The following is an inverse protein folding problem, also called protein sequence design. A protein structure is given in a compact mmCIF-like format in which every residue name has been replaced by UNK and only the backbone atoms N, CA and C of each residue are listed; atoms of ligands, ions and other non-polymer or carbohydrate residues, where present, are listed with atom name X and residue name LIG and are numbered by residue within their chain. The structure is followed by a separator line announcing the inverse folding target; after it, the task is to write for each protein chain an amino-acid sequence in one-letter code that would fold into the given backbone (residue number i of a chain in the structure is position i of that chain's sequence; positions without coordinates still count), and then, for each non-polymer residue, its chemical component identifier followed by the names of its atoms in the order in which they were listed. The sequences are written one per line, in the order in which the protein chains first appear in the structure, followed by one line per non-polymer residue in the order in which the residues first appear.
data_IF_776003907175
#
_entry.id   IF_776003907175
#
_cell.length_a   1.000
_cell.length_b   1.000
_cell.length_c   1.000
_cell.angle_alpha   90.00
_cell.angle_beta   90.00
_cell.angle_gamma   90.00
#
_symmetry.space_group_name_H-M   'P 1'
#
loop_
_entity.id
_entity.type
_entity.pdbx_description
1 polymer ?
#
# COMPACT_ATOMS: atom_id res chain seq x y z
N UNK A 1 21.20 -18.97 4.31
CA UNK A 1 21.38 -19.49 2.89
C UNK A 1 20.07 -19.41 1.96
N UNK A 2 20.12 -17.81 1.86
CA UNK A 2 19.42 -17.07 0.54
C UNK A 2 20.30 -16.83 -0.54
N UNK A 3 21.20 -16.64 -0.57
CA UNK A 3 22.32 -15.76 -1.17
C UNK A 3 21.66 -16.03 -3.08
N UNK A 4 20.96 -17.13 -3.30
CA UNK A 4 20.74 -17.91 -4.59
C UNK A 4 19.66 -18.09 -5.13
N UNK A 5 18.49 -17.15 -4.99
CA UNK A 5 17.60 -17.10 -4.79
C UNK A 5 16.83 -15.61 -6.20
N UNK A 6 17.01 -16.05 -7.50
CA UNK A 6 16.51 -15.03 -8.96
C UNK A 6 15.62 -14.11 -8.54
N UNK A 7 15.96 -12.93 -8.55
CA UNK A 7 14.77 -11.88 -8.71
C UNK A 7 13.53 -12.30 -9.26
N UNK A 8 13.54 -12.68 -10.24
CA UNK A 8 12.59 -12.66 -11.16
C UNK A 8 10.97 -13.71 -10.79
N UNK A 9 11.65 -15.36 -9.59
CA UNK A 9 11.14 -15.60 -8.93
C UNK A 9 10.09 -15.05 -7.71
N UNK A 10 10.60 -13.39 -7.18
CA UNK A 10 9.95 -12.74 -5.82
C UNK A 10 9.17 -12.11 -7.21
N UNK A 11 9.76 -11.77 -8.22
CA UNK A 11 8.44 -10.73 -8.86
C UNK A 11 7.24 -11.26 -9.45
N UNK A 12 7.36 -12.71 -9.96
CA UNK A 12 6.34 -13.88 -10.07
C UNK A 12 5.08 -13.85 -8.82
N UNK A 13 5.88 -13.61 -7.75
CA UNK A 13 4.98 -13.94 -6.83
C UNK A 13 4.12 -13.25 -6.11
N UNK A 14 4.96 -12.39 -6.27
CA UNK A 14 4.48 -10.37 -5.80
C UNK A 14 3.33 -10.39 -6.91
N UNK A 15 3.36 -10.33 -8.66
CA UNK A 15 2.75 -10.76 -9.56
C UNK A 15 1.40 -11.28 -9.25
N UNK A 16 1.63 -12.54 -9.09
CA UNK A 16 0.71 -14.10 -8.34
C UNK A 16 -0.08 -13.35 -7.46
N UNK A 17 0.31 -12.97 -6.00
CA UNK A 17 -0.65 -12.57 -5.17
C UNK A 17 -1.02 -11.15 -5.61
N UNK A 18 -0.77 -10.00 -6.10
CA UNK A 18 -1.80 -9.33 -6.45
C UNK A 18 -3.25 -9.69 -7.28
N UNK A 19 -2.87 -10.70 -7.99
CA UNK A 19 -3.53 -11.16 -9.20
C UNK A 19 -4.53 -12.05 -8.42
N UNK A 20 -3.99 -13.21 -7.26
CA UNK A 20 -5.15 -13.67 -6.86
C UNK A 20 -5.80 -12.77 -5.47
N UNK A 21 -5.55 -11.80 -5.08
CA UNK A 21 -6.10 -10.66 -4.42
C UNK A 21 -6.95 -10.05 -4.49
N UNK A 22 -7.05 -9.57 -6.30
CA UNK A 22 -7.93 -8.98 -6.91
C UNK A 22 -9.50 -9.84 -7.23
N UNK A 23 -8.76 -10.84 -8.30
CA UNK A 23 -9.46 -11.67 -8.68
C UNK A 23 -10.21 -12.99 -8.16
N UNK A 24 -9.47 -13.19 -7.07
CA UNK A 24 -9.97 -14.62 -6.22
C UNK A 24 -9.89 -14.74 -5.36
N UNK A 25 -9.61 -13.74 -4.22
CA UNK A 25 -9.08 -13.93 -2.80
C UNK A 25 -9.47 -15.07 -1.65
N UNK A 26 -10.72 -15.42 -1.93
CA UNK A 26 -10.66 -16.94 -1.19
C UNK A 26 -10.14 -17.82 -1.07
N UNK A 27 -9.19 -18.07 -2.70
CA UNK A 27 -8.08 -18.95 -2.60
C UNK A 27 -6.84 -19.30 -1.45
N UNK A 28 -6.89 -17.61 -1.00
CA UNK A 28 -5.65 -17.66 -0.16
C UNK A 28 -6.50 -18.04 1.28
N UNK A 29 -7.49 -18.37 1.27
CA UNK A 29 -8.31 -19.06 2.69
C UNK A 29 -8.81 -20.45 2.48
N UNK A 30 -8.86 -21.33 1.02
CA UNK A 30 -9.30 -22.22 0.58
C UNK A 30 -7.86 -23.33 0.96
N UNK A 31 -6.75 -22.61 0.92
CA UNK A 31 -5.18 -23.45 0.69
C UNK A 31 -4.05 -23.03 1.99
N UNK A 32 -5.30 -22.05 3.01
CA UNK A 32 -4.26 -21.43 3.57
C UNK A 32 -3.29 -21.96 4.57
N UNK A 33 -3.49 -23.33 4.84
CA UNK A 33 -2.49 -24.44 5.85
C UNK A 33 -1.52 -24.25 5.12
N UNK A 34 -1.33 -24.46 3.85
CA UNK A 34 -0.45 -25.08 2.83
C UNK A 34 0.38 -23.55 2.61
N UNK A 35 -0.39 -22.54 2.33
CA UNK A 35 0.86 -21.49 1.16
C UNK A 35 0.49 -20.27 2.47
N UNK A 36 0.31 -20.31 3.23
CA UNK A 36 -0.09 -18.31 3.99
C UNK A 36 1.39 -18.43 4.80
N UNK A 37 1.91 -19.51 5.80
CA UNK A 37 2.95 -19.41 6.22
C UNK A 37 4.54 -19.29 5.95
N UNK A 38 4.83 -20.56 4.74
CA UNK A 38 5.40 -20.59 3.65
C UNK A 38 5.80 -18.81 3.25
N UNK A 39 4.69 -18.63 2.29
CA UNK A 39 4.56 -17.01 1.79
C UNK A 39 4.94 -16.09 2.49
N UNK A 40 4.45 -16.00 3.73
CA UNK A 40 4.49 -14.62 4.35
C UNK A 40 5.68 -15.08 5.19
N UNK A 41 6.76 -15.84 5.54
CA UNK A 41 8.00 -16.36 6.17
C UNK A 41 9.12 -15.71 4.99
N UNK A 42 8.69 -16.31 3.40
CA UNK A 42 9.28 -15.93 2.18
C UNK A 42 9.52 -14.32 2.23
N UNK A 43 8.27 -13.48 2.59
CA UNK A 43 8.27 -12.10 2.46
C UNK A 43 8.91 -11.41 3.03
N UNK A 44 9.03 -11.84 4.49
CA UNK A 44 9.72 -11.34 5.58
C UNK A 44 11.01 -10.87 5.24
N UNK A 45 11.51 -12.86 5.29
CA UNK A 45 12.95 -12.92 4.83
C UNK A 45 13.92 -12.24 3.57
N UNK A 46 12.98 -11.53 2.63
CA UNK A 46 13.55 -10.38 1.85
C UNK A 46 12.89 -9.08 2.13
N UNK A 47 12.04 -9.17 2.78
CA UNK A 47 11.72 -7.57 3.42
C UNK A 47 12.92 -6.79 4.28
N UNK A 48 12.80 -7.67 4.86
CA UNK A 48 14.57 -7.76 6.76
C UNK A 48 15.82 -7.49 6.26
N UNK A 49 16.15 -8.03 4.86
CA UNK A 49 17.92 -7.98 4.55
C UNK A 49 18.38 -7.29 3.22
N UNK A 50 18.33 -6.17 3.53
CA UNK A 50 18.77 -5.36 2.29
C UNK A 50 20.21 -6.34 1.67
N UNK A 51 21.00 -6.95 2.60
CA UNK A 51 21.80 -7.98 1.92
C UNK A 51 21.57 -9.20 1.28
N UNK A 52 20.59 -9.51 1.38
CA UNK A 52 19.81 -10.12 0.29
C UNK A 52 18.84 -10.25 -0.62
N UNK A 53 18.46 -8.92 -0.52
CA UNK A 53 17.12 -8.28 -1.49
C UNK A 53 18.19 -6.77 -1.99
N UNK A 54 19.31 -6.60 -2.91
CA UNK A 54 19.92 -5.51 -3.30
C UNK A 54 19.15 -4.63 -4.03
N UNK A 55 17.95 -5.17 -4.53
CA UNK A 55 17.31 -4.47 -5.91
C UNK A 55 15.72 -3.52 -4.46
N UNK A 56 16.29 -2.17 -3.93
CA UNK A 56 15.01 -1.93 -3.02
C UNK A 56 13.72 -1.39 -3.50
N UNK A 57 13.49 -1.44 -4.77
CA UNK A 57 11.98 -1.82 -5.24
C UNK A 57 11.57 -2.98 -5.73
N UNK A 58 12.33 -4.19 -5.59
CA UNK A 58 11.61 -5.81 -5.64
C UNK A 58 11.51 -5.84 -3.89
N UNK A 59 12.30 -5.38 -2.81
CA UNK A 59 12.19 -5.04 -1.05
C UNK A 59 10.99 -4.23 -1.28
N UNK A 60 10.44 -3.26 -1.71
CA UNK A 60 9.27 -2.60 -1.42
C UNK A 60 7.90 -3.42 -2.27
N UNK A 61 8.45 -4.01 -3.13
CA UNK A 61 6.91 -5.01 -3.73
C UNK A 61 7.23 -5.93 -2.77
N UNK A 62 7.80 -6.90 -2.43
CA UNK A 62 7.43 -7.79 -0.67
C UNK A 62 6.71 -7.14 0.40
N UNK A 63 7.27 -5.85 0.46
CA UNK A 63 6.12 -5.55 1.71
C UNK A 63 4.57 -4.48 1.07
N UNK A 64 4.69 -4.35 -0.40
CA UNK A 64 3.84 -4.33 -0.77
C UNK A 64 2.91 -5.91 -1.21
N UNK A 65 3.24 -7.24 -1.02
CA UNK A 65 2.86 -8.02 -0.92
C UNK A 65 2.10 -8.89 0.33
N UNK A 66 2.24 -7.87 1.54
CA UNK A 66 1.47 -8.26 2.75
C UNK A 66 0.02 -7.45 2.84
N UNK A 67 0.10 -6.77 1.90
CA UNK A 67 -1.63 -6.06 1.94
C UNK A 67 -2.61 -7.27 1.05
N UNK A 68 -2.21 -8.23 0.26
CA UNK A 68 -2.65 -9.28 0.07
C UNK A 68 -2.94 -10.28 0.95
N UNK A 69 -2.23 -10.27 2.22
CA UNK A 69 -3.12 -11.17 3.32
C UNK A 69 -3.77 -10.09 4.06
N UNK A 70 -3.90 -8.60 3.65
CA UNK A 70 -5.15 -8.36 4.70
C UNK A 70 -6.89 -8.97 4.63
N UNK A 71 -7.30 -9.24 5.75
CA UNK A 71 -9.22 -9.14 5.65
C UNK A 71 -9.61 -8.57 4.73
N UNK A 72 -10.82 -8.52 3.57
CA UNK A 72 -11.33 -7.54 3.04
C UNK A 72 -12.42 -7.33 4.02
N UNK A 73 -12.99 -5.73 3.91
CA UNK A 73 -14.21 -5.75 4.82
C UNK A 73 -15.35 -6.12 4.02
N UNK A 74 -15.20 -6.01 2.85
CA UNK A 74 -16.19 -6.70 2.07
C UNK A 74 -16.59 -8.48 2.31
N UNK A 75 -15.65 -9.06 2.45
CA UNK A 75 -15.02 -10.34 2.94
C UNK A 75 -16.48 -10.97 4.34
N UNK A 76 -16.39 -9.80 5.24
CA UNK A 76 -17.25 -10.01 6.14
C UNK A 76 -19.06 -10.14 6.17
N UNK A 77 -18.57 -9.26 5.13
CA UNK A 77 -20.64 -8.99 5.04
C UNK A 77 -21.57 -10.60 3.63
N UNK A 78 -20.96 -11.32 3.45
CA UNK A 78 -20.58 -12.24 2.12
C UNK A 78 -22.21 -12.98 2.55
N UNK A 79 -22.35 -13.19 3.34
CA UNK A 79 -23.68 -14.10 3.37
C UNK A 79 -24.81 -13.82 2.94
N UNK A 80 -24.77 -13.30 1.98
CA UNK A 80 -26.09 -13.15 1.10
C UNK A 80 -25.40 -13.47 -1.12
N UNK A 81 -24.58 -13.68 -1.09
CA UNK A 81 -23.96 -14.50 -1.85
C UNK A 81 -24.20 -15.91 -2.74
N UNK A 82 -24.77 -16.14 -3.28
CA UNK A 82 -24.90 -17.79 -4.07
C UNK A 82 -24.18 -18.72 -3.59
N UNK A 83 -22.91 -18.46 -3.30
CA UNK A 83 -21.77 -19.37 -2.68
C UNK A 83 -21.22 -18.51 -1.62
N UNK A 84 -21.34 -18.71 -0.36
CA UNK A 84 -21.02 -18.20 1.03
C UNK A 84 -19.53 -18.70 0.87
N UNK A 85 -18.80 -17.55 1.38
CA UNK A 85 -16.90 -18.55 1.83
C UNK A 85 -17.28 -18.98 3.03
N UNK A 86 -17.25 -20.27 3.64
CA UNK A 86 -17.58 -20.71 4.69
C UNK A 86 -16.41 -20.48 5.71
N UNK A 87 -14.92 -20.00 5.66
CA UNK A 87 -14.07 -19.49 5.95
C UNK A 87 -14.02 -18.15 6.58
N UNK A 88 -15.00 -17.44 5.64
CA UNK A 88 -14.67 -15.70 5.46
C UNK A 88 -12.90 -15.08 5.13
N UNK A 89 -12.04 -15.19 6.24
CA UNK A 89 -11.17 -14.37 6.32
C UNK A 89 -10.09 -14.78 7.54
N UNK A 90 -11.02 -15.82 8.23
CA UNK A 90 -10.11 -16.25 9.38
C UNK A 90 -8.72 -17.10 9.49
N UNK A 91 -8.28 -17.60 8.53
CA UNK A 91 -6.74 -18.34 8.20
C UNK A 91 -5.98 -16.96 7.68
N UNK A 92 -6.57 -15.86 7.34
CA UNK A 92 -5.70 -14.57 7.12
C UNK A 92 -5.78 -13.72 8.38
N UNK A 93 -6.66 -13.49 9.73
CA UNK A 93 -6.69 -13.22 10.28
C UNK A 93 -5.76 -13.72 11.08
N UNK A 94 -5.73 -14.99 11.65
CA UNK A 94 -4.91 -15.91 12.47
C UNK A 94 -3.65 -15.80 12.36
N UNK A 95 -3.10 -15.59 10.84
CA UNK A 95 -1.41 -15.54 10.22
C UNK A 95 -1.10 -14.51 11.14
N UNK A 96 -1.87 -12.94 11.07
CA UNK A 96 -1.26 -12.05 11.72
C UNK A 96 -1.15 -12.49 13.68
N UNK A 97 -1.92 -13.20 14.00
CA UNK A 97 -1.56 -13.67 15.71
C UNK A 97 -1.05 -14.82 15.72
N UNK A 98 -0.73 -15.48 14.99
CA UNK A 98 0.18 -17.14 14.98
C UNK A 98 1.20 -17.04 14.49
N UNK A 99 1.64 -16.44 12.99
CA UNK A 99 2.68 -17.24 12.65
C UNK A 99 3.98 -16.82 13.29
N UNK A 100 5.52 -17.61 13.35
CA UNK A 100 6.21 -17.33 14.22
C UNK A 100 6.95 -16.13 14.13
N UNK A 101 6.51 -15.64 13.24
CA UNK A 101 7.90 -14.26 12.64
C UNK A 101 6.83 -12.58 12.76
N UNK A 102 5.75 -12.82 13.35
CA UNK A 102 4.55 -12.07 13.51
C UNK A 102 4.83 -10.83 13.75
N UNK A 103 5.59 -10.64 15.32
CA UNK A 103 6.19 -9.32 15.67
C UNK A 103 7.02 -8.60 15.12
N UNK A 104 8.00 -9.33 13.59
CA UNK A 104 8.84 -8.66 13.10
C UNK A 104 8.26 -7.78 12.20
N UNK A 105 7.32 -7.82 11.89
CA UNK A 105 6.26 -7.47 10.58
C UNK A 105 6.59 -5.87 10.32
N UNK A 106 6.06 -5.29 11.59
CA UNK A 106 6.18 -4.26 11.96
C UNK A 106 7.53 -3.50 11.82
N UNK A 107 8.34 -4.25 12.21
CA UNK A 107 9.67 -3.32 11.98
C UNK A 107 10.43 -3.65 10.50
N UNK A 108 10.33 -4.99 9.95
CA UNK A 108 10.46 -4.81 8.71
C UNK A 108 9.84 -3.88 7.90
N UNK A 109 8.46 -3.62 8.08
CA UNK A 109 7.68 -2.49 7.19
C UNK A 109 8.13 -1.19 7.40
N UNK A 110 8.29 -1.18 8.60
CA UNK A 110 8.92 0.49 8.75
C UNK A 110 10.59 0.67 8.28
N UNK A 111 11.09 -0.63 8.40
CA UNK A 111 13.19 -0.07 7.94
C UNK A 111 12.73 -0.21 6.53
N UNK A 112 11.62 -0.91 5.45
CA UNK A 112 11.64 -0.37 3.90
C UNK A 112 10.89 0.50 3.86
N UNK A 113 9.79 1.39 4.89
CA UNK A 113 9.35 2.43 4.41
C UNK A 113 10.36 3.57 4.61
N UNK A 114 11.30 3.61 5.50
CA UNK A 114 12.28 4.17 5.08
C UNK A 114 13.64 4.03 4.47
N UNK A 115 13.70 2.64 4.09
CA UNK A 115 14.68 2.42 3.30
C UNK A 115 14.23 2.98 1.75
N UNK A 116 13.21 2.75 1.08
CA UNK A 116 12.64 3.54 -0.58
C UNK A 116 13.05 4.44 -0.48
N UNK A 117 13.28 6.65 0.82
CA UNK A 117 14.12 7.24 0.30
C UNK A 117 15.13 7.35 -0.08
N UNK A 118 16.30 6.21 -0.46
CA UNK A 118 17.35 6.50 -0.44
C UNK A 118 17.39 6.47 -2.00
N UNK A 119 16.67 5.78 -2.92
CA UNK A 119 17.04 5.88 -4.47
C UNK A 119 17.15 6.73 -5.31
N UNK A 120 16.70 8.03 -5.18
CA UNK A 120 17.87 9.21 -5.34
C UNK A 120 17.26 9.36 -6.76
N UNK A 121 16.72 8.98 -7.90
CA UNK A 121 16.23 9.80 -8.92
C UNK A 121 14.83 10.12 -9.15
N UNK A 122 14.52 11.06 -10.03
CA UNK A 122 13.55 11.61 -10.04
C UNK A 122 12.28 11.20 -10.51
N UNK A 123 12.23 9.96 -11.22
CA UNK A 123 11.46 9.05 -11.99
C UNK A 123 11.03 8.27 -10.53
N UNK A 124 11.88 8.29 -9.64
CA UNK A 124 11.50 6.93 -8.33
C UNK A 124 11.19 7.85 -7.20
N UNK A 125 10.59 8.88 -7.19
CA UNK A 125 10.22 9.99 -6.60
C UNK A 125 8.73 9.68 -6.56
N UNK A 126 8.13 9.55 -7.40
CA UNK A 126 6.53 9.30 -7.43
C UNK A 126 6.72 7.86 -7.06
N UNK A 127 7.27 7.01 -7.86
CA UNK A 127 7.31 5.46 -7.07
C UNK A 127 7.48 5.08 -5.38
N UNK A 128 7.66 5.88 -5.15
CA UNK A 128 7.82 5.93 -3.49
C UNK A 128 6.49 5.89 -2.72
N UNK A 129 5.83 6.77 -3.40
CA UNK A 129 4.14 6.37 -2.98
C UNK A 129 3.33 5.60 -3.14
N UNK A 130 3.55 4.72 -4.41
CA UNK A 130 3.00 3.64 -4.70
C UNK A 130 3.54 2.78 -3.81
N UNK A 131 4.55 2.41 -3.50
CA UNK A 131 4.85 1.51 -2.53
C UNK A 131 4.42 1.77 -1.30
N UNK A 132 4.25 3.00 -0.60
CA UNK A 132 3.80 3.40 0.35
C UNK A 132 2.44 3.40 0.83
N UNK A 133 1.66 3.63 -0.23
CA UNK A 133 0.24 3.73 -0.01
C UNK A 133 -0.28 2.14 0.89
N UNK A 134 -0.23 0.69 -0.04
CA UNK A 134 -0.19 -0.25 0.66
C UNK A 134 0.36 -0.68 2.16
N UNK A 135 1.73 -0.02 2.35
CA UNK A 135 2.13 0.18 3.78
C UNK A 135 1.56 0.97 4.95
N UNK A 136 0.63 1.52 4.18
CA UNK A 136 -0.20 2.75 5.17
C UNK A 136 -1.17 1.69 5.57
N UNK A 137 -1.83 0.59 4.80
CA UNK A 137 -2.86 -0.16 5.03
C UNK A 137 -2.44 -0.76 5.88
N UNK A 138 -1.46 -1.36 5.54
CA UNK A 138 -0.64 -2.91 6.45
C UNK A 138 -0.77 -2.55 7.62
N UNK A 139 -0.17 -0.72 7.94
CA UNK A 139 0.26 -0.35 9.02
C UNK A 139 -0.97 -0.25 9.95
N UNK A 140 -2.00 0.67 9.41
CA UNK A 140 -3.59 0.83 9.50
C UNK A 140 -4.00 -1.04 10.70
N UNK A 141 -4.12 -1.59 9.25
CA UNK A 141 -4.98 -3.10 10.14
C UNK A 141 -4.13 -3.54 11.11
N UNK A 142 -2.71 -3.07 11.17
CA UNK A 142 -1.79 -3.97 12.29
C UNK A 142 -1.90 -3.24 13.46
N UNK A 143 -2.04 -2.16 13.70
CA UNK A 143 -2.33 -0.99 15.07
C UNK A 143 -3.69 -2.00 15.87
N UNK A 144 -4.53 -2.64 14.74
CA UNK A 144 -5.59 -2.69 15.32
C UNK A 144 -5.49 -3.89 16.23
N UNK A 145 -4.49 -4.98 16.27
CA UNK A 145 -4.04 -5.76 16.85
C UNK A 145 -2.62 -5.45 17.95
N UNK A 146 -3.47 -5.95 19.13
CA UNK A 146 -2.72 -5.54 20.35
C UNK A 146 -0.99 -6.17 19.96
N UNK A 147 -0.91 -7.34 19.62
CA UNK A 147 0.76 -7.99 20.07
C UNK A 147 1.72 -6.74 18.66
N UNK A 148 0.91 -6.18 17.78
CA UNK A 148 1.94 -5.32 16.45
C UNK A 148 1.94 -3.74 17.02
N UNK A 149 0.79 -2.98 18.07
CA UNK A 149 0.84 -2.17 18.41
C UNK A 149 1.90 -2.05 20.01
N UNK A 150 1.88 -3.40 20.35
CA UNK A 150 3.32 -2.97 21.29
C UNK A 150 4.77 -3.14 20.14
N UNK A 151 4.58 -3.55 20.02
CA UNK A 151 5.90 -3.32 18.15
C UNK A 151 6.23 -2.07 17.99
N UNK A 152 5.12 -1.46 17.75
CA UNK A 152 4.81 0.06 17.47
C UNK A 152 5.26 1.13 18.50
N UNK A 153 4.99 0.74 20.01
CA UNK A 153 5.28 1.44 20.98
C UNK A 153 6.51 1.09 21.51
N UNK A 154 7.43 -0.13 21.41
CA UNK A 154 8.40 -0.28 21.97
C UNK A 154 9.19 0.44 20.51
N UNK A 155 8.87 0.36 19.62
CA UNK A 155 10.37 1.21 18.57
C UNK A 155 9.86 2.17 18.93
N UNK A 156 9.09 3.17 19.11
CA UNK A 156 8.68 4.71 19.70
C UNK A 156 9.30 5.08 20.95
N UNK A 157 9.55 4.52 22.02
CA UNK A 157 10.10 4.43 23.21
C UNK A 157 11.71 4.46 23.10
N UNK A 158 11.91 2.97 21.83
CA UNK A 158 13.85 3.01 21.57
C UNK A 158 14.14 4.71 20.97
N UNK A 159 13.46 5.09 20.29
CA UNK A 159 13.68 6.07 19.33
C UNK A 159 13.44 7.47 20.30
N UNK A 160 12.28 7.65 21.26
CA UNK A 160 12.27 8.66 22.98
C UNK A 160 13.55 8.07 23.33
N UNK A 161 14.10 7.20 23.67
CA UNK A 161 15.80 6.92 24.40
C UNK A 161 16.63 7.22 23.92
N UNK A 162 16.74 7.76 22.22
CA UNK A 162 18.01 7.40 21.74
C UNK A 162 17.81 8.57 20.72
N UNK A 163 16.97 9.94 21.12
CA UNK A 163 16.75 10.92 20.68
C UNK A 163 18.39 11.62 19.91
N UNK A 164 19.23 11.49 20.59
CA UNK A 164 20.89 12.12 20.59
C UNK A 164 21.60 11.17 19.61
N UNK A 165 21.31 10.18 19.47
CA UNK A 165 21.96 8.85 18.60
C UNK A 165 22.74 9.81 17.19
N UNK A 166 23.81 9.50 16.84
CA UNK A 166 24.22 10.09 15.75
C UNK A 166 23.47 9.43 14.49
N UNK A 167 23.10 8.21 14.98
CA UNK A 167 22.01 7.72 13.43
C UNK A 167 20.87 7.67 14.09
N UNK A 168 20.08 8.70 13.81
CA UNK A 168 18.21 8.37 14.09
C UNK A 168 18.05 7.19 14.24
N UNK A 169 17.14 6.90 15.72
CA UNK A 169 16.62 5.80 15.21
C UNK A 169 15.41 5.39 13.98
N UNK A 170 15.40 4.45 14.24
CA UNK A 170 14.40 3.67 13.10
C UNK A 170 12.79 4.45 12.85
N UNK A 171 12.57 4.56 14.24
CA UNK A 171 11.19 4.96 14.37
C UNK A 171 10.54 6.88 13.97
N UNK A 172 12.00 7.45 14.70
CA UNK A 172 12.27 9.07 14.08
C UNK A 172 12.77 9.21 12.73
N UNK A 173 13.04 8.45 11.78
CA UNK A 173 13.36 8.48 10.29
C UNK A 173 11.90 8.55 9.76
N UNK A 174 11.25 7.42 10.36
CA UNK A 174 9.77 7.28 9.88
C UNK A 174 8.86 7.91 9.98
N UNK A 175 8.73 8.73 11.20
CA UNK A 175 7.75 9.96 11.58
C UNK A 175 8.30 11.15 10.63
N UNK A 176 9.91 11.24 10.53
CA UNK A 176 9.94 12.20 9.92
C UNK A 176 9.53 12.19 8.03
N UNK A 177 9.08 11.20 7.92
CA UNK A 177 9.08 10.72 6.36
C UNK A 177 7.42 10.79 5.96
N UNK A 178 7.13 10.25 7.11
CA UNK A 178 5.54 10.17 7.36
C UNK A 178 4.84 11.76 7.29
N UNK A 179 5.73 12.65 7.95
CA UNK A 179 5.29 13.73 8.04
C UNK A 179 5.14 14.78 6.83
N UNK A 180 6.91 14.56 6.03
CA UNK A 180 7.41 15.11 5.00
C UNK A 180 5.64 14.45 3.70
N UNK A 181 5.57 12.83 3.82
CA UNK A 181 4.84 12.70 2.89
C UNK A 181 3.42 13.17 2.99
N UNK A 182 2.99 13.82 3.97
CA UNK A 182 1.69 14.32 4.59
C UNK A 182 1.70 15.56 4.04
N UNK A 183 2.47 16.47 4.13
CA UNK A 183 2.55 17.93 3.44
C UNK A 183 2.65 17.66 1.96
N UNK A 184 3.43 16.78 1.66
CA UNK A 184 3.66 16.93 -0.01
C UNK A 184 2.23 16.42 -0.53
N UNK A 185 1.86 15.65 -0.22
CA UNK A 185 0.57 14.72 -0.87
C UNK A 185 -0.91 15.84 -0.23
N UNK A 186 -0.97 16.69 0.79
CA UNK A 186 -1.67 17.20 0.86
C UNK A 186 -1.50 19.11 0.31
N UNK A 187 -0.32 19.15 -0.39
CA UNK A 187 -0.20 19.86 -1.54
C UNK A 187 -0.36 20.37 -2.96
N UNK A 188 0.13 18.98 -3.27
CA UNK A 188 -0.62 18.06 -4.40
C UNK A 188 -1.87 17.87 -4.56
N UNK A 189 -2.63 17.61 -3.85
CA UNK A 189 -4.01 17.31 -3.59
C UNK A 189 -4.94 18.51 -3.69
N UNK A 190 -4.26 20.03 -3.39
CA UNK A 190 -4.84 20.93 -3.08
C UNK A 190 -4.61 21.86 -4.69
N UNK A 191 -3.47 21.49 -5.18
CA UNK A 191 -2.88 21.76 -6.52
C UNK A 191 -4.03 21.23 -7.38
N UNK A 192 -3.88 19.92 -7.70
CA UNK A 192 -5.01 18.79 -8.02
C UNK A 192 -6.15 19.51 -8.20
N UNK A 193 -7.21 19.94 -7.23
CA UNK A 193 -8.42 20.43 -7.16
C UNK A 193 -8.32 21.74 -7.89
N UNK A 194 -7.37 22.76 -7.83
CA UNK A 194 -7.78 24.00 -7.86
C UNK A 194 -7.52 23.70 -9.54
N UNK A 195 -6.46 22.95 -10.15
CA UNK A 195 -6.65 22.88 -11.78
C UNK A 195 -7.76 21.92 -12.15
N UNK A 196 -8.45 21.05 -11.46
CA UNK A 196 -9.55 20.38 -11.69
C UNK A 196 -10.55 21.30 -11.81
N UNK A 197 -10.87 22.40 -11.15
CA UNK A 197 -11.75 23.49 -11.06
C UNK A 197 -11.58 24.51 -12.09
N UNK A 198 -10.66 24.95 -12.65
CA UNK A 198 -10.31 25.64 -14.02
C UNK A 198 -10.51 24.90 -15.31
N UNK A 199 -10.31 23.47 -14.97
CA UNK A 199 -10.84 22.39 -16.38
C UNK A 199 -12.48 22.36 -16.27
N UNK A 200 -12.85 22.67 -14.98
CA UNK A 200 -14.93 22.42 -15.06
C UNK A 200 -15.74 24.04 -15.37
N UNK A 201 -14.77 24.70 -15.40
CA UNK A 201 -15.10 26.33 -15.23
C UNK A 201 -14.79 26.59 -16.71
N UNK A 202 -13.35 25.96 -17.65
CA UNK A 202 -13.31 26.28 -18.76
C UNK A 202 -14.21 25.27 -19.46
N UNK A 203 -14.85 23.78 -19.09
CA UNK A 203 -15.86 23.19 -20.07
C UNK A 203 -17.02 23.71 -19.95
N UNK A 204 -17.77 24.15 -18.92
CA UNK A 204 -18.73 25.12 -18.76
C UNK A 204 -18.62 25.93 -19.74
N UNK A 205 -17.55 27.17 -19.46
CA UNK A 205 -17.84 28.29 -20.29
C UNK A 205 -17.94 27.89 -22.25
N UNK A 206 -17.26 26.38 -22.24
CA UNK A 206 -17.46 26.37 -23.88
C UNK A 206 -18.61 25.75 -24.10
N UNK A 207 -19.64 25.00 -23.08
CA UNK A 207 -20.73 24.06 -22.99
C UNK A 207 -21.57 25.57 -23.49
N UNK A 208 -21.73 26.56 -22.74
CA UNK A 208 -22.17 27.79 -22.35
C UNK A 208 -22.41 28.33 -23.62
N UNK A 209 -20.84 28.94 -24.73
CA UNK A 209 -20.49 29.23 -25.90
C UNK A 209 -21.67 28.50 -27.45
N UNK A 210 -21.45 27.33 -26.96
CA UNK A 210 -21.95 26.07 -27.94
C UNK A 210 -23.11 26.07 -28.22
N UNK A 211 -24.16 26.49 -26.64
CA UNK A 211 -25.62 26.13 -26.53
C UNK A 211 -26.10 27.81 -27.30
N UNK A 212 -25.51 28.63 -27.01
CA UNK A 212 -25.70 29.99 -27.57
C UNK A 212 -25.36 30.12 -28.82
N UNK A 213 -24.22 29.64 -29.92
CA UNK A 213 -24.14 29.32 -31.04
C UNK A 213 -25.09 28.57 -31.44
N UNK A 214 -25.55 27.57 -30.83
CA UNK A 214 -26.54 26.53 -31.13
C UNK A 214 -28.21 27.40 -31.81
N UNK A 215 -28.54 28.01 -30.38
CA UNK A 215 -29.62 29.17 -30.28
C UNK A 215 -29.54 30.16 -31.20
N UNK A 216 -28.43 30.33 -32.03
CA UNK A 216 -28.29 31.61 -32.51
C UNK A 216 -28.77 31.02 -34.47
N UNK A 217 -28.29 29.73 -34.35
CA UNK A 217 -28.69 29.29 -35.41
C UNK A 217 -30.41 28.52 -35.93
N UNK A 218 -30.70 28.22 -34.76
CA UNK A 218 -31.84 27.72 -34.86
C UNK A 218 -33.18 29.32 -34.76
N UNK A 219 -32.68 30.23 -34.25
CA UNK A 219 -33.42 31.33 -34.10
C UNK A 219 -32.97 32.18 -35.77
N UNK A 220 -31.89 31.93 -36.26
CA UNK A 220 -31.77 32.95 -37.64
C UNK A 220 -31.63 32.58 -39.22
N UNK A 221 -32.57 30.92 -38.60
CA UNK A 221 -32.96 30.44 -40.11
C UNK A 221 -34.83 30.55 -39.88
N UNK A 222 -35.23 31.45 -40.16
CA UNK A 222 -36.88 31.58 -40.06
C UNK A 222 -37.16 31.00 -41.50
N UNK A 223 -37.93 29.87 -41.70
CA UNK A 223 -38.61 28.76 -42.37
C UNK A 223 -38.28 29.25 -43.74
N UNK A 224 -38.29 28.75 -44.73
CA UNK A 224 -38.51 29.04 -46.12
C UNK A 224 -39.31 28.15 -47.20
#
# INVERSE_FOLDING_TARGET
MCRCVPEFLLENLASFLTFVRRFNPRTLEENAERFLNPILTLILTFMDAPHRMLNPHLRARMAECLESFLPHPEERNDLNQLNPNPFGCFHREQLFLTHPHRLHIVQSLLDVFVGIEMTGQSVQFEQKFNYRRPMYIIMNYLWNIEQHRQCFTRLAKEAEDNMEATTPPLFLRFINLLMNDAVFLLDESLNNMAQLRTMQTARESNRNQNRQQALIIIFKEPEL
#
